data_IF_529915849812
#
_entry.id   IF_529915849812
#
_cell.length_a   1.000
_cell.length_b   1.000
_cell.length_c   1.000
_cell.angle_alpha   90.00
_cell.angle_beta   90.00
_cell.angle_gamma   90.00
#
_symmetry.space_group_name_H-M   'P 1'
#
loop_
_entity.id
_entity.type
_entity.pdbx_description
1 polymer ?
#
# COMPACT_ATOMS: atom_id res chain seq x y z
N UNK A 1 3.24 5.58 -19.12
CA UNK A 1 2.89 5.03 -18.04
C UNK A 1 2.82 5.87 -17.03
N UNK A 2 1.09 5.94 -16.58
CA UNK A 2 0.81 6.67 -14.91
C UNK A 2 1.54 6.41 -13.88
N UNK A 3 2.35 6.83 -13.16
CA UNK A 3 3.08 6.53 -11.68
C UNK A 3 1.65 6.43 -10.84
N UNK A 4 1.79 5.10 -10.21
CA UNK A 4 1.01 5.67 -8.71
C UNK A 4 2.15 5.51 -7.56
N UNK A 5 1.26 6.22 -6.85
CA UNK A 5 1.95 6.29 -5.43
C UNK A 5 1.31 5.86 -4.34
N UNK A 6 2.21 4.79 -3.24
CA UNK A 6 1.55 4.72 -2.23
C UNK A 6 2.11 5.37 -1.17
N UNK A 7 1.24 6.07 0.02
CA UNK A 7 1.97 6.41 1.08
C UNK A 7 1.62 5.53 2.06
N UNK A 8 2.28 5.54 3.16
CA UNK A 8 2.20 4.52 4.23
C UNK A 8 3.25 5.23 5.60
N UNK A 9 2.11 5.19 6.12
CA UNK A 9 2.14 5.55 7.77
C UNK A 9 1.99 4.64 8.76
N UNK A 10 3.19 3.99 9.17
CA UNK A 10 2.43 2.62 10.22
C UNK A 10 2.26 2.92 11.48
N UNK A 11 2.80 3.84 11.74
CA UNK A 11 2.69 4.54 13.39
C UNK A 11 2.56 6.04 13.37
N UNK A 12 2.36 6.68 14.48
CA UNK A 12 2.39 8.16 14.72
C UNK A 12 4.04 8.74 14.43
N UNK A 13 4.91 7.95 14.59
CA UNK A 13 6.43 8.09 14.22
C UNK A 13 6.13 9.17 12.82
N UNK A 14 6.87 10.54 12.57
CA UNK A 14 7.21 10.51 11.48
C UNK A 14 8.10 10.22 10.56
N UNK A 15 8.99 9.52 11.59
CA UNK A 15 10.05 8.49 10.78
C UNK A 15 9.94 7.28 10.10
N UNK A 16 8.28 6.77 10.71
CA UNK A 16 8.25 5.61 10.33
C UNK A 16 7.44 6.16 8.90
N UNK A 17 7.03 6.72 8.01
CA UNK A 17 6.28 7.52 6.71
C UNK A 17 7.70 7.02 5.56
N UNK A 18 6.70 6.36 5.05
CA UNK A 18 7.62 5.89 3.31
C UNK A 18 6.82 5.93 2.66
N UNK A 19 6.75 5.61 1.19
CA UNK A 19 6.28 5.92 0.20
C UNK A 19 7.25 4.79 -1.07
N UNK A 20 6.08 4.12 -1.89
CA UNK A 20 6.77 3.24 -2.90
C UNK A 20 6.01 3.76 -4.19
N UNK A 21 6.03 3.30 -5.73
CA UNK A 21 5.85 4.21 -6.81
C UNK A 21 5.86 2.79 -7.76
N UNK A 22 4.84 2.34 -8.05
CA UNK A 22 4.13 1.60 -9.14
C UNK A 22 3.80 1.95 -10.65
N UNK A 23 3.91 0.99 -11.51
CA UNK A 23 3.39 1.29 -12.85
C UNK A 23 1.88 1.07 -12.66
N UNK A 24 1.32 0.03 -12.05
CA UNK A 24 -0.23 -0.12 -12.51
C UNK A 24 -0.78 -0.26 -10.75
N UNK A 25 -1.99 0.09 -10.71
CA UNK A 25 -3.12 -0.36 -9.87
C UNK A 25 -2.81 -2.06 -9.11
N UNK A 26 -2.63 -2.84 -9.96
CA UNK A 26 -2.62 -4.21 -9.60
C UNK A 26 -1.02 -4.10 -8.67
N UNK A 27 -0.31 -3.59 -9.38
CA UNK A 27 1.25 -3.51 -8.35
C UNK A 27 1.25 -3.04 -7.22
N UNK A 28 0.72 -1.96 -7.20
CA UNK A 28 0.37 -1.30 -5.77
C UNK A 28 -0.14 -2.35 -5.06
N UNK A 29 -1.54 -2.99 -5.57
CA UNK A 29 -1.96 -3.77 -4.72
C UNK A 29 -0.92 -4.81 -4.02
N UNK A 30 -0.44 -5.81 -4.49
CA UNK A 30 0.53 -6.60 -4.61
C UNK A 30 1.27 -6.16 -3.89
N UNK A 31 1.89 -5.08 -3.71
CA UNK A 31 2.55 -4.08 -2.22
C UNK A 31 2.39 -4.20 -1.19
N UNK A 32 0.58 -3.92 -1.31
CA UNK A 32 0.19 -3.99 0.10
C UNK A 32 0.21 -5.37 0.32
N UNK A 33 -0.04 -6.38 -0.29
CA UNK A 33 -0.22 -7.51 0.08
C UNK A 33 1.25 -8.21 0.88
N UNK A 34 2.46 -7.67 0.01
CA UNK A 34 3.87 -7.79 0.38
C UNK A 34 4.53 -7.20 1.91
N UNK A 35 3.91 -6.02 2.14
CA UNK A 35 4.06 -5.20 3.01
C UNK A 35 3.45 -6.15 4.42
N UNK A 36 2.59 -6.68 4.24
CA UNK A 36 1.40 -7.53 5.43
C UNK A 36 2.41 -8.84 5.45
N UNK A 37 2.70 -9.68 4.27
CA UNK A 37 3.65 -10.54 4.13
C UNK A 37 5.00 -10.63 4.81
N UNK A 38 5.39 -9.43 4.78
CA UNK A 38 6.56 -9.11 5.58
C UNK A 38 6.31 -8.63 7.44
N UNK A 39 5.31 -8.66 7.56
CA UNK A 39 4.86 -8.23 9.19
C UNK A 39 4.48 -9.58 9.42
N UNK A 40 4.26 -10.28 8.50
CA UNK A 40 3.54 -12.06 9.27
C UNK A 40 5.00 -12.63 9.39
N UNK A 41 5.69 -12.53 8.30
CA UNK A 41 7.35 -13.27 8.64
C UNK A 41 8.14 -12.83 9.37
N UNK A 42 8.29 -11.91 9.62
CA UNK A 42 8.73 -11.12 11.36
C UNK A 42 8.38 -11.82 12.26
N UNK A 43 6.96 -11.65 12.34
CA UNK A 43 6.49 -12.33 13.55
C UNK A 43 6.73 -13.85 13.76
N UNK A 44 6.78 -14.55 12.51
CA UNK A 44 6.82 -16.05 12.39
C UNK A 44 7.97 -16.59 11.98
N UNK A 45 9.32 -16.04 12.23
CA UNK A 45 10.45 -16.04 11.72
C UNK A 45 10.90 -17.48 11.01
N UNK A 46 10.16 -18.58 11.89
CA UNK A 46 10.52 -19.86 11.72
C UNK A 46 9.61 -20.88 10.47
N UNK A 47 8.54 -20.29 10.47
CA UNK A 47 7.63 -20.88 9.45
C UNK A 47 8.22 -20.45 8.01
N UNK A 48 8.31 -21.73 7.07
CA UNK A 48 8.40 -21.21 6.02
C UNK A 48 7.46 -21.34 5.39
N UNK A 49 6.27 -21.21 4.97
CA UNK A 49 5.03 -20.46 4.68
C UNK A 49 4.16 -19.62 5.58
N UNK A 50 3.39 -18.97 5.28
CA UNK A 50 2.42 -18.30 5.81
C UNK A 50 1.02 -18.06 5.26
N UNK A 51 0.08 -18.26 5.68
CA UNK A 51 -1.29 -18.01 4.66
C UNK A 51 -2.16 -17.24 5.51
N UNK A 52 -2.74 -16.48 4.61
CA UNK A 52 -3.80 -15.31 5.61
C UNK A 52 -4.59 -14.79 5.16
N UNK A 53 -5.90 -14.88 5.31
CA UNK A 53 -7.37 -14.43 5.20
C UNK A 53 -7.72 -13.31 4.66
N UNK A 54 -8.84 -12.60 3.62
CA UNK A 54 -8.61 -11.38 3.07
C UNK A 54 -8.95 -10.41 4.66
N UNK A 55 -9.64 -10.84 5.43
CA UNK A 55 -9.69 -10.40 6.44
C UNK A 55 -8.48 -9.68 7.59
N UNK A 56 -7.76 -10.64 7.73
CA UNK A 56 -6.51 -10.51 8.22
C UNK A 56 -5.88 -9.32 7.62
N UNK A 57 -5.96 -9.72 6.56
CA UNK A 57 -4.99 -8.27 5.81
C UNK A 57 -5.55 -6.87 6.08
N UNK A 58 -7.15 -6.58 6.14
CA UNK A 58 -7.67 -5.58 6.06
C UNK A 58 -7.59 -5.54 7.68
N UNK A 59 -7.69 -6.37 8.45
CA UNK A 59 -7.40 -5.58 9.77
C UNK A 59 -6.10 -5.33 9.97
N UNK A 60 -4.89 -5.86 8.82
CA UNK A 60 -3.79 -4.68 9.17
C UNK A 60 -3.54 -3.75 8.81
N UNK A 61 -4.32 -2.85 8.00
CA UNK A 61 -3.97 -2.11 7.20
C UNK A 61 -4.95 -1.02 7.83
N UNK A 62 -6.13 -1.76 8.36
CA UNK A 62 -7.07 -0.78 9.67
C UNK A 62 -6.00 -0.35 10.83
N UNK A 63 -5.24 -0.84 11.19
CA UNK A 63 -4.24 -0.21 12.59
C UNK A 63 -3.25 0.34 11.72
N UNK A 64 -2.99 0.70 10.27
CA UNK A 64 -1.65 1.67 10.08
C UNK A 64 -2.73 2.71 10.32
N UNK A 65 -1.62 3.86 10.74
CA UNK A 65 -2.07 5.49 11.07
C UNK A 65 -2.60 6.03 9.56
N UNK A 66 -1.98 5.76 8.71
CA UNK A 66 -2.36 6.80 7.20
C UNK A 66 -2.13 5.27 6.35
N UNK A 67 -2.61 5.09 5.50
CA UNK A 67 -2.45 4.26 3.78
C UNK A 67 -3.55 5.04 2.51
N UNK A 68 -2.54 5.61 1.79
CA UNK A 68 -3.18 6.64 1.03
C UNK A 68 -2.49 6.13 -0.59
N UNK A 69 -3.32 6.18 -1.85
CA UNK A 69 -2.76 5.40 -2.81
C UNK A 69 -3.41 7.03 -4.22
N UNK A 70 -2.13 7.29 -4.43
CA UNK A 70 -2.20 8.29 -6.01
C UNK A 70 -2.06 7.96 -7.25
N UNK A 71 -3.39 8.05 -7.90
CA UNK A 71 -3.05 7.58 -8.90
C UNK A 71 -3.15 8.95 -9.82
N UNK A 72 -2.42 8.80 -10.79
CA UNK A 72 -2.19 10.23 -12.03
C UNK A 72 -3.04 9.26 -12.74
N UNK A 73 -3.74 10.50 -13.43
CA UNK A 73 -4.89 10.15 -14.39
C UNK A 73 -4.16 11.58 -15.71
N UNK A 74 -3.55 11.10 -16.91
CA UNK A 74 -3.82 12.09 -17.84
C UNK A 74 -5.06 11.67 -18.45
N UNK A 75 -5.33 13.09 -18.64
CA UNK A 75 -6.70 12.96 -19.25
C UNK A 75 -6.43 13.73 -20.98
N UNK A 76 -7.63 12.83 -22.01
CA UNK A 76 -7.14 12.99 -23.13
C UNK A 76 -7.54 14.43 -22.77
N UNK A 77 -6.30 15.42 -23.20
CA UNK A 77 -6.24 16.63 -23.32
C UNK A 77 -5.56 17.54 -22.41
N UNK A 78 -3.90 17.06 -22.34
CA UNK A 78 -3.31 18.24 -21.68
C UNK A 78 -3.31 18.57 -20.18
N UNK A 79 -4.76 18.09 -19.36
CA UNK A 79 -5.07 18.18 -18.33
C UNK A 79 -4.75 17.14 -17.00
N UNK A 80 -3.83 16.76 -16.89
CA UNK A 80 -3.56 15.97 -15.69
C UNK A 80 -4.40 15.87 -14.94
N UNK A 81 -5.10 15.13 -13.86
CA UNK A 81 -5.49 15.24 -12.85
C UNK A 81 -5.35 14.13 -11.63
N UNK A 82 -4.94 14.32 -11.01
CA UNK A 82 -4.36 13.63 -9.57
C UNK A 82 -5.77 13.10 -9.28
N UNK A 83 -6.13 11.99 -8.73
CA UNK A 83 -7.35 11.26 -8.06
C UNK A 83 -6.53 11.09 -6.81
N UNK A 84 -6.80 11.60 -5.80
CA UNK A 84 -6.38 11.08 -3.98
C UNK A 84 -7.36 10.18 -4.08
N UNK A 85 -7.16 8.83 -3.69
CA UNK A 85 -7.82 7.56 -3.51
C UNK A 85 -7.59 7.59 -1.99
N UNK A 86 -8.10 8.24 -1.04
CA UNK A 86 -7.46 7.63 0.15
C UNK A 86 -8.37 5.50 0.15
N UNK A 87 -7.71 5.17 0.27
CA UNK A 87 -7.84 3.68 0.61
C UNK A 87 -8.87 3.52 2.08
N UNK A 88 -10.13 3.88 1.56
CA UNK A 88 -11.12 3.09 3.64
C UNK A 88 -11.89 2.18 2.62
#
# INVERSE_FOLDING_TARGET
>A
MTPIKLLVQPTQSLEGRTYAEYESVNECMKGICKMYEEHLKRMNPLSRSITYGISQLFEFIDRLVDLSCLVLQRGVGGSGKIRLSTIF
#
